data_IF_952457504917
#
_entry.id   IF_952457504917
#
_cell.length_a   1.000
_cell.length_b   1.000
_cell.length_c   1.000
_cell.angle_alpha   90.00
_cell.angle_beta   90.00
_cell.angle_gamma   90.00
#
_symmetry.space_group_name_H-M   'P 1'
#
loop_
_entity.id
_entity.type
_entity.pdbx_description
1 polymer ?
#
# COMPACT_ATOMS: atom_id res chain seq x y z
N UNK A 1 -29.03 8.55 11.15
CA UNK A 1 -29.02 9.16 9.87
C UNK A 1 -30.85 9.58 10.40
N UNK A 2 -30.86 10.84 9.12
CA UNK A 2 -32.13 12.10 9.54
C UNK A 2 -33.08 11.65 8.86
N UNK A 3 -34.26 12.29 9.15
CA UNK A 3 -35.73 11.63 7.79
C UNK A 3 -35.73 12.15 6.77
N UNK A 4 -34.52 13.53 6.45
CA UNK A 4 -34.57 14.27 4.99
C UNK A 4 -33.71 13.44 3.95
N UNK A 5 -32.99 12.23 4.64
CA UNK A 5 -32.03 11.78 4.05
C UNK A 5 -33.18 10.39 2.79
N UNK A 6 -33.88 9.66 4.05
CA UNK A 6 -35.00 8.62 3.50
C UNK A 6 -35.48 9.30 3.02
N UNK A 7 -36.37 10.75 2.68
CA UNK A 7 -36.98 11.52 1.57
C UNK A 7 -36.14 11.94 0.53
N UNK A 8 -35.01 12.18 0.33
CA UNK A 8 -34.41 12.60 -0.46
C UNK A 8 -33.96 11.08 -1.40
N UNK A 9 -33.45 9.87 -0.84
CA UNK A 9 -33.05 8.73 -1.20
C UNK A 9 -34.74 8.12 -1.71
N UNK A 10 -36.06 8.07 -1.43
CA UNK A 10 -37.12 7.58 -1.97
C UNK A 10 -37.86 8.39 -3.46
N UNK A 11 -36.88 9.36 -3.09
CA UNK A 11 -37.44 10.79 -4.07
C UNK A 11 -36.32 10.60 -5.28
N UNK A 12 -35.04 10.14 -5.45
CA UNK A 12 -34.62 9.49 -6.55
C UNK A 12 -34.57 7.81 -6.69
N UNK A 13 -34.85 7.57 -6.12
CA UNK A 13 -35.29 6.26 -6.15
C UNK A 13 -36.46 5.78 -7.23
N UNK A 14 -37.39 6.92 -6.79
CA UNK A 14 -38.74 7.24 -7.82
C UNK A 14 -38.35 7.43 -9.09
N UNK A 15 -37.38 8.84 -8.86
CA UNK A 15 -37.46 9.08 -10.30
C UNK A 15 -36.36 8.59 -11.22
N UNK A 16 -35.60 7.59 -11.12
CA UNK A 16 -35.00 6.80 -11.50
C UNK A 16 -35.80 5.52 -12.25
N UNK A 17 -36.76 4.79 -11.31
CA UNK A 17 -37.62 3.97 -11.83
C UNK A 17 -38.87 4.47 -12.91
N UNK A 18 -39.52 5.92 -12.70
CA UNK A 18 -40.05 6.21 -13.67
C UNK A 18 -39.92 7.20 -14.73
N UNK A 19 -38.58 7.51 -14.55
CA UNK A 19 -38.29 8.46 -15.89
C UNK A 19 -38.57 9.50 -15.81
N UNK A 20 -38.81 9.95 -14.71
CA UNK A 20 -39.59 11.63 -13.86
C UNK A 20 -37.92 12.40 -13.32
N UNK A 21 -38.50 13.86 -13.67
CA UNK A 21 -37.39 14.74 -12.68
C UNK A 21 -37.61 14.30 -11.43
N UNK A 22 -36.39 14.69 -10.50
CA UNK A 22 -36.26 14.50 -9.20
C UNK A 22 -37.48 15.35 -8.66
N UNK A 23 -37.72 16.34 -8.87
CA UNK A 23 -38.39 17.75 -8.46
C UNK A 23 -40.30 16.80 -8.43
N UNK A 24 -40.35 16.51 -9.75
CA UNK A 24 -41.13 15.22 -10.08
C UNK A 24 -41.81 14.46 -9.18
N UNK A 25 -40.80 13.10 -9.08
CA UNK A 25 -40.52 12.43 -7.58
C UNK A 25 -41.04 12.71 -6.48
N UNK A 26 -40.03 13.94 -5.94
CA UNK A 26 -40.32 14.29 -5.01
C UNK A 26 -41.82 15.49 -4.81
N UNK A 27 -42.63 15.80 -5.84
CA UNK A 27 -43.97 16.06 -5.51
C UNK A 27 -44.62 14.78 -5.57
N UNK A 28 -44.88 14.10 -5.93
CA UNK A 28 -45.13 12.65 -6.07
C UNK A 28 -45.30 12.27 -5.04
N UNK A 29 -43.97 11.66 -4.34
CA UNK A 29 -44.06 11.42 -2.82
C UNK A 29 -44.67 12.07 -1.52
N UNK A 30 -44.76 13.37 -2.13
CA UNK A 30 -46.02 14.03 -1.14
C UNK A 30 -46.88 14.48 -1.62
N UNK A 31 -47.11 14.19 -2.82
CA UNK A 31 -49.16 14.30 -3.00
C UNK A 31 -49.66 13.09 -2.83
N UNK A 32 -48.78 11.63 -2.81
CA UNK A 32 -49.62 10.19 -2.57
C UNK A 32 -49.75 10.32 -0.95
N UNK A 33 -51.02 9.96 -0.47
CA UNK A 33 -51.25 9.81 0.70
C UNK A 33 -50.79 8.45 1.06
N UNK A 34 -49.98 8.47 1.88
CA UNK A 34 -49.21 7.79 2.91
C UNK A 34 -50.31 6.37 2.84
N UNK A 35 -50.75 5.53 2.22
CA UNK A 35 -51.32 4.28 2.63
C UNK A 35 -50.61 3.82 4.11
N UNK A 36 -51.23 4.40 4.66
CA UNK A 36 -50.68 4.38 6.50
C UNK A 36 -50.85 2.56 6.65
N UNK A 37 -51.43 1.79 5.89
CA UNK A 37 -51.22 0.58 5.71
C UNK A 37 -50.44 -0.29 5.52
N UNK A 38 -49.53 0.64 3.93
CA UNK A 38 -48.52 0.02 3.90
C UNK A 38 -46.67 0.03 4.47
N UNK A 39 -47.40 1.15 5.54
CA UNK A 39 -46.20 1.34 6.59
C UNK A 39 -46.51 -0.13 7.99
N UNK A 40 -47.89 -0.79 8.09
CA UNK A 40 -47.62 -1.69 8.71
C UNK A 40 -47.85 -3.47 7.79
N UNK A 41 -48.02 -3.24 6.87
CA UNK A 41 -46.88 -4.87 5.88
C UNK A 41 -45.07 -4.81 7.21
N UNK A 42 -45.91 -5.93 8.32
CA UNK A 42 -44.78 -6.56 8.50
C UNK A 42 -43.63 -6.88 7.78
N UNK A 43 -42.56 -6.17 7.81
CA UNK A 43 -41.58 -6.87 7.28
C UNK A 43 -41.49 -8.29 6.54
N UNK A 44 -41.77 -8.50 5.26
CA UNK A 44 -42.10 -9.90 5.33
C UNK A 44 -40.42 -10.59 5.73
N UNK A 45 -40.81 -11.26 6.30
CA UNK A 45 -39.01 -11.94 7.21
C UNK A 45 -38.02 -12.60 6.23
N UNK A 46 -37.25 -12.47 6.21
CA UNK A 46 -36.07 -12.55 5.52
C UNK A 46 -36.00 -13.83 5.12
N UNK A 47 -36.53 -14.43 3.49
CA UNK A 47 -36.42 -15.58 3.30
C UNK A 47 -34.85 -16.44 3.52
N UNK A 48 -34.65 -17.80 4.57
CA UNK A 48 -33.81 -18.13 4.21
C UNK A 48 -33.39 -18.79 2.63
N UNK A 49 -32.82 -18.27 1.81
CA UNK A 49 -32.03 -18.86 0.82
C UNK A 49 -31.33 -19.67 0.94
N UNK A 50 -31.15 -21.49 1.14
CA UNK A 50 -29.96 -22.23 1.18
C UNK A 50 -29.18 -21.84 -0.14
N UNK A 51 -27.34 -22.37 0.34
CA UNK A 51 -26.37 -21.82 -0.33
C UNK A 51 -26.05 -23.02 -0.90
N UNK A 52 -25.12 -23.29 -1.99
CA UNK A 52 -25.12 -24.57 -2.60
C UNK A 52 -23.63 -24.68 -1.95
N UNK A 53 -23.79 -26.18 -2.21
CA UNK A 53 -22.46 -26.55 -1.43
C UNK A 53 -20.92 -26.27 -1.52
N UNK A 54 -20.82 -26.60 -3.11
CA UNK A 54 -19.59 -26.30 -3.19
C UNK A 54 -19.46 -24.79 -4.31
N UNK A 55 -18.63 -23.96 -4.08
CA UNK A 55 -17.97 -23.10 -5.60
C UNK A 55 -18.80 -23.40 -6.88
N UNK A 56 -19.56 -22.27 -7.04
CA UNK A 56 -19.88 -22.64 -8.83
C UNK A 56 -19.30 -22.51 -9.63
N UNK A 57 -19.28 -22.90 -10.81
CA UNK A 57 -18.17 -22.93 -12.26
C UNK A 57 -18.39 -21.26 -12.59
N UNK A 58 -17.38 -20.92 -12.96
CA UNK A 58 -17.69 -19.43 -13.72
C UNK A 58 -18.68 -19.63 -14.75
N UNK A 59 -19.21 -18.26 -15.00
CA UNK A 59 -20.62 -17.93 -15.94
C UNK A 59 -21.77 -18.60 -15.33
N UNK A 60 -21.94 -19.31 -13.89
CA UNK A 60 -22.87 -20.21 -13.20
C UNK A 60 -24.01 -18.91 -13.06
N UNK A 61 -24.62 -18.77 -14.07
CA UNK A 61 -26.15 -18.43 -13.91
C UNK A 61 -27.55 -18.39 -12.97
N UNK A 62 -27.11 -19.08 -12.18
CA UNK A 62 -27.91 -20.10 -10.93
C UNK A 62 -29.12 -20.84 -11.65
N UNK A 63 -29.26 -21.44 -13.01
CA UNK A 63 -30.26 -22.11 -13.59
C UNK A 63 -29.88 -23.49 -13.13
N UNK A 64 -28.99 -23.94 -12.59
CA UNK A 64 -28.35 -25.12 -12.06
C UNK A 64 -28.50 -25.84 -10.78
N UNK A 65 -29.19 -24.47 -10.25
CA UNK A 65 -29.31 -24.65 -8.78
C UNK A 65 -30.74 -24.18 -8.48
N UNK A 66 -32.21 -24.23 -8.66
CA UNK A 66 -32.65 -23.45 -8.82
C UNK A 66 -33.39 -23.01 -7.05
N UNK A 67 -33.85 -22.09 -6.62
CA UNK A 67 -33.73 -20.97 -4.88
C UNK A 67 -32.51 -21.97 -4.40
N UNK A 68 -31.45 -21.91 -4.61
CA UNK A 68 -30.22 -22.01 -4.00
C UNK A 68 -29.38 -20.86 -4.33
N UNK A 69 -28.94 -19.99 -3.78
CA UNK A 69 -27.59 -19.17 -4.31
C UNK A 69 -26.46 -19.74 -4.55
N UNK A 70 -26.13 -19.34 -5.99
CA UNK A 70 -24.66 -19.19 -6.03
C UNK A 70 -23.64 -19.12 -5.48
N UNK A 71 -22.16 -19.35 -4.94
CA UNK A 71 -21.23 -18.10 -4.84
C UNK A 71 -20.33 -19.01 -5.47
N UNK A 72 -19.33 -17.89 -5.71
CA UNK A 72 -18.15 -17.70 -7.12
C UNK A 72 -17.02 -18.27 -5.70
N UNK A 73 -16.20 -19.11 -6.45
CA UNK A 73 -14.95 -19.38 -5.75
C UNK A 73 -14.30 -18.15 -5.43
N UNK A 74 -13.60 -18.84 -3.84
CA UNK A 74 -12.38 -17.95 -2.97
C UNK A 74 -11.25 -18.66 -3.05
N UNK A 75 -9.87 -18.05 -3.07
CA UNK A 75 -9.05 -18.68 -2.70
C UNK A 75 -9.17 -19.60 -1.07
N UNK A 76 -9.61 -19.04 -0.47
CA UNK A 76 -9.89 -20.24 1.30
C UNK A 76 -10.64 -21.17 0.78
N UNK A 77 -11.70 -21.52 0.01
CA UNK A 77 -12.26 -22.57 -0.27
C UNK A 77 -11.29 -23.65 -0.70
N UNK A 78 -9.97 -23.62 -1.63
CA UNK A 78 -9.05 -24.54 -1.72
C UNK A 78 -8.80 -25.55 -0.27
N UNK A 79 -8.68 -26.94 -0.85
CA UNK A 79 -8.26 -27.40 0.57
C UNK A 79 -6.87 -26.79 1.32
N UNK A 80 -7.15 -27.88 2.56
CA UNK A 80 -5.96 -27.19 3.80
C UNK A 80 -4.49 -27.99 2.79
N UNK A 81 -4.35 -28.31 1.74
CA UNK A 81 -3.05 -28.83 1.07
C UNK A 81 -2.20 -27.41 0.32
N UNK A 82 -3.01 -26.09 0.12
CA UNK A 82 -2.62 -25.17 -0.51
C UNK A 82 -2.11 -24.54 0.89
N UNK A 83 -0.91 -23.69 0.86
CA UNK A 83 0.08 -22.53 1.28
C UNK A 83 -0.37 -21.67 1.73
N UNK A 84 -0.74 -21.26 2.93
CA UNK A 84 -1.90 -20.02 3.35
C UNK A 84 -1.13 -18.73 3.05
N UNK A 85 0.10 -18.34 1.96
CA UNK A 85 0.85 -17.65 1.58
C UNK A 85 0.33 -17.57 0.55
N UNK A 86 0.09 -18.31 -0.52
CA UNK A 86 -0.56 -18.69 -1.92
C UNK A 86 -2.31 -18.24 -1.56
N UNK A 87 -2.80 -18.80 -0.96
CA UNK A 87 -4.29 -18.43 -0.53
C UNK A 87 -4.42 -16.99 -0.89
N UNK A 88 -3.75 -16.38 0.75
CA UNK A 88 -3.74 -15.26 1.24
C UNK A 88 -3.22 -14.40 -0.39
N UNK A 89 -2.34 -14.37 -0.95
CA UNK A 89 -1.48 -13.25 -2.15
C UNK A 89 -2.76 -13.32 -2.86
N UNK A 90 -3.79 -14.22 -3.26
CA UNK A 90 -4.30 -14.08 -4.18
C UNK A 90 -6.30 -14.04 -3.90
N UNK A 91 -6.25 -13.49 -2.27
CA UNK A 91 -7.38 -12.64 -1.88
C UNK A 91 -7.22 -11.47 -2.02
N UNK A 92 -8.10 -10.87 -2.70
CA UNK A 92 -8.36 -9.27 -3.22
C UNK A 92 -9.68 -8.65 -2.17
N UNK A 93 -9.71 -7.31 -1.40
CA UNK A 93 -7.97 -6.47 -2.16
C UNK A 93 -7.32 -6.72 -0.82
N UNK A 94 -7.76 -7.26 0.44
CA UNK A 94 -7.11 -7.31 1.80
C UNK A 94 -6.37 -8.29 1.63
N UNK A 95 -6.27 -9.30 1.45
CA UNK A 95 -5.40 -10.38 1.23
C UNK A 95 -3.87 -10.11 0.60
N UNK A 96 -4.03 -9.86 -0.46
CA UNK A 96 -2.70 -9.07 -1.10
C UNK A 96 -2.58 -8.03 -0.44
N UNK A 97 -2.81 -7.20 -0.46
CA UNK A 97 -1.98 -6.21 0.61
C UNK A 97 -1.33 -6.99 1.83
N UNK A 98 -1.91 -7.23 2.44
CA UNK A 98 -1.04 -8.06 3.78
C UNK A 98 0.17 -9.12 3.54
N UNK A 99 -0.31 -9.95 2.13
CA UNK A 99 0.83 -10.79 1.86
C UNK A 99 2.20 -9.64 1.74
N UNK A 100 1.99 -8.25 0.69
CA UNK A 100 2.67 -7.61 0.11
C UNK A 100 3.67 -7.01 1.61
N UNK A 101 2.51 -6.32 2.37
CA UNK A 101 3.56 -5.96 3.67
C UNK A 101 4.48 -7.12 4.46
N UNK A 102 3.83 -7.99 4.86
CA UNK A 102 4.15 -8.99 5.57
C UNK A 102 5.89 -9.67 4.80
N UNK A 103 5.88 -9.89 3.26
CA UNK A 103 7.07 -9.97 2.54
C UNK A 103 8.18 -8.61 2.41
N UNK A 104 7.90 -7.56 3.05
CA UNK A 104 8.46 -6.58 2.74
C UNK A 104 9.03 -6.11 4.16
N UNK A 105 8.63 -6.58 5.52
CA UNK A 105 8.69 -5.83 6.53
C UNK A 105 9.08 -7.12 7.26
N UNK A 106 8.64 -8.29 7.32
CA UNK A 106 8.99 -9.38 8.16
C UNK A 106 10.98 -9.64 8.74
N UNK A 107 11.59 -8.93 7.39
CA UNK A 107 12.90 -8.94 7.36
C UNK A 107 13.19 -8.37 8.62
N UNK A 108 12.65 -7.53 8.65
CA UNK A 108 13.22 -5.96 9.57
C UNK A 108 12.69 -6.27 10.87
N UNK A 109 11.72 -7.05 11.28
CA UNK A 109 11.15 -7.40 12.50
C UNK A 109 12.36 -8.33 13.24
N UNK A 110 12.80 -9.20 12.44
CA UNK A 110 13.94 -10.13 13.05
C UNK A 110 14.92 -9.90 13.76
N UNK A 111 14.94 -8.72 13.34
CA UNK A 111 16.31 -7.65 14.37
C UNK A 111 15.93 -7.11 15.48
N UNK A 112 16.44 -7.79 16.61
CA UNK A 112 15.78 -7.65 18.25
C UNK A 112 16.51 -6.09 18.46
N UNK A 113 15.62 -5.30 18.90
CA UNK A 113 16.34 -4.31 19.38
C UNK A 113 16.42 -2.62 19.06
N UNK A 114 16.30 -3.54 17.07
CA UNK A 114 16.03 -2.71 16.30
C UNK A 114 14.89 -1.22 16.63
N UNK A 115 16.00 0.01 16.31
CA UNK A 115 14.98 0.90 16.57
C UNK A 115 13.78 1.49 15.83
N UNK A 116 13.26 0.58 14.87
CA UNK A 116 12.02 0.93 14.45
C UNK A 116 10.61 -0.85 14.63
N UNK A 117 11.97 -1.37 15.57
CA UNK A 117 10.63 -2.80 15.98
C UNK A 117 9.37 -2.24 16.57
N UNK A 118 9.33 -0.76 16.66
CA UNK A 118 7.98 0.36 17.58
C UNK A 118 7.26 0.71 15.75
N UNK A 119 7.79 0.73 15.03
CA UNK A 119 7.01 1.23 14.27
C UNK A 119 6.19 0.16 12.88
N UNK A 120 4.52 0.55 13.87
CA UNK A 120 4.06 -0.24 12.91
C UNK A 120 3.16 0.08 11.90
N UNK A 121 3.96 0.11 10.60
CA UNK A 121 3.66 0.70 9.39
C UNK A 121 2.65 -0.75 8.44
N UNK A 122 2.39 -1.88 9.19
CA UNK A 122 1.38 -2.81 8.98
C UNK A 122 0.39 -2.69 9.41
N UNK A 123 -0.09 -1.54 10.14
CA UNK A 123 -1.63 -0.91 10.07
C UNK A 123 -2.09 0.17 9.35
N UNK A 124 -1.12 -0.04 8.15
CA UNK A 124 -1.57 0.31 6.88
C UNK A 124 -1.88 0.02 5.94
N UNK A 125 -1.76 -1.32 6.02
CA UNK A 125 -2.00 -2.43 5.10
C UNK A 125 -3.92 -2.19 4.45
N UNK A 126 -4.37 -1.60 5.36
CA UNK A 126 -5.88 -1.39 4.73
C UNK A 126 -6.11 -0.19 3.65
N UNK A 127 -4.88 0.46 3.57
CA UNK A 127 -4.80 1.57 2.41
C UNK A 127 -4.38 1.19 1.47
N UNK A 128 -3.29 -0.30 1.20
CA UNK A 128 -3.72 -0.75 -0.35
C UNK A 128 -4.49 -1.24 -0.83
N UNK A 129 -4.67 -2.03 0.43
CA UNK A 129 -6.34 -3.09 0.50
C UNK A 129 -7.50 -1.54 0.02
N UNK A 130 -7.84 -0.68 -0.16
CA UNK A 130 -8.96 0.36 -0.39
C UNK A 130 -8.36 0.80 -2.00
N UNK A 131 -7.06 0.99 -2.52
CA UNK A 131 -6.19 1.38 -3.34
C UNK A 131 -6.79 0.09 -4.54
N UNK A 132 -6.09 -0.96 -3.90
CA UNK A 132 -6.85 -2.64 -4.81
C UNK A 132 -8.49 -2.40 -5.09
N UNK A 133 -9.47 -2.50 -4.33
CA UNK A 133 -10.97 -2.10 -4.08
C UNK A 133 -10.67 -0.91 -4.97
N UNK A 134 -11.11 0.34 -4.86
CA UNK A 134 -10.84 1.33 -6.12
C UNK A 134 -10.88 1.18 -7.66
N UNK A 135 -9.22 0.60 -7.53
CA UNK A 135 -8.89 0.23 -8.96
C UNK A 135 -9.59 -1.11 -10.09
N UNK A 136 -10.23 -1.75 -8.97
CA UNK A 136 -10.70 -3.06 -9.60
C UNK A 136 -12.28 -2.66 -10.10
N UNK A 137 -12.58 -1.86 -9.03
CA UNK A 137 -14.36 -1.32 -9.28
C UNK A 137 -13.91 -0.19 -10.46
N UNK A 138 -12.98 0.53 -10.37
CA UNK A 138 -13.26 1.87 -11.39
C UNK A 138 -12.38 1.19 -12.77
N UNK A 139 -11.64 0.22 -12.81
CA UNK A 139 -10.98 -0.25 -14.19
C UNK A 139 -11.17 -2.29 -13.61
N UNK A 140 -11.88 -2.08 -13.89
CA UNK A 140 -12.55 -4.01 -13.85
C UNK A 140 -11.78 -4.94 -14.64
N UNK A 141 -10.55 -4.01 -16.07
CA UNK A 141 -9.50 -4.68 -16.85
C UNK A 141 -8.48 -5.48 -16.17
N UNK A 142 -8.72 -4.52 -14.62
CA UNK A 142 -7.01 -4.96 -13.67
C UNK A 142 -7.82 -6.21 -12.68
N UNK A 143 -8.86 -6.96 -12.91
CA UNK A 143 -9.01 -7.89 -12.06
C UNK A 143 -8.61 -9.20 -13.21
N UNK A 144 -7.76 -9.87 -12.29
CA UNK A 144 -7.17 -11.25 -12.80
C UNK A 144 -8.07 -12.09 -13.10
N UNK A 145 -7.90 -12.59 -14.50
CA UNK A 145 -9.09 -14.37 -14.72
C UNK A 145 -9.22 -15.20 -14.03
N UNK A 146 -9.94 -15.43 -13.20
CA UNK A 146 -10.53 -15.85 -12.39
C UNK A 146 -10.12 -16.96 -12.25
N UNK A 147 -10.16 -17.83 -13.58
CA UNK A 147 -9.70 -19.38 -13.91
C UNK A 147 -8.13 -19.77 -13.62
N UNK A 148 -7.70 -18.66 -13.97
CA UNK A 148 -6.51 -18.69 -14.37
C UNK A 148 -5.45 -18.77 -12.68
N UNK A 149 -6.26 -17.35 -11.74
CA UNK A 149 -5.96 -17.06 -10.56
C UNK A 149 -6.21 -18.81 -9.79
N UNK A 150 -7.90 -19.19 -9.63
CA UNK A 150 -8.16 -20.45 -9.31
C UNK A 150 -6.86 -22.04 -9.47
N UNK A 151 -6.61 -21.46 -10.43
CA UNK A 151 -5.51 -22.55 -11.23
C UNK A 151 -4.12 -22.88 -10.46
N UNK A 152 -3.97 -21.13 -10.71
CA UNK A 152 -2.27 -20.94 -10.14
C UNK A 152 -2.60 -21.18 -8.24
N UNK A 153 -3.65 -20.64 -7.77
CA UNK A 153 -3.92 -21.62 -6.03
C UNK A 153 -3.66 -22.83 -6.02
N UNK A 154 -4.56 -23.01 -6.36
CA UNK A 154 -4.59 -25.24 -6.71
C UNK A 154 -3.26 -25.37 -6.94
N UNK A 155 -2.58 -24.92 -7.70
CA UNK A 155 -1.22 -25.51 -8.14
C UNK A 155 -0.04 -24.99 -6.85
N UNK A 156 -0.50 -24.54 -5.61
CA UNK A 156 0.11 -23.78 -5.03
C UNK A 156 1.16 -23.09 -5.35
N UNK A 157 1.11 -22.71 -6.13
CA UNK A 157 2.08 -21.73 -7.19
C UNK A 157 2.15 -19.78 -7.02
N UNK A 158 2.64 -19.58 -5.86
CA UNK A 158 3.23 -18.12 -5.74
C UNK A 158 3.71 -17.45 -6.68
N UNK A 159 4.06 -17.80 -7.47
CA UNK A 159 4.63 -16.75 -8.72
C UNK A 159 3.83 -16.85 -9.92
N UNK A 160 2.98 -17.65 -9.87
CA UNK A 160 1.80 -17.52 -10.89
C UNK A 160 0.97 -16.90 -10.20
N UNK A 161 0.31 -16.56 -8.72
CA UNK A 161 -0.61 -15.59 -8.60
C UNK A 161 0.27 -14.60 -8.13
N UNK A 162 1.33 -14.40 -8.21
CA UNK A 162 2.10 -13.01 -8.65
C UNK A 162 2.05 -12.36 -10.01
N UNK A 163 2.49 -13.19 -10.73
CA UNK A 163 2.14 -12.89 -12.63
C UNK A 163 0.68 -12.23 -12.61
N UNK A 164 -0.05 -13.45 -12.22
CA UNK A 164 -1.29 -12.62 -12.61
C UNK A 164 -2.04 -11.51 -11.79
N UNK A 165 -1.25 -11.21 -10.43
CA UNK A 165 -1.24 -9.71 -9.66
C UNK A 165 -0.55 -8.28 -10.25
N UNK A 166 0.07 -8.53 -11.19
CA UNK A 166 1.40 -7.84 -11.51
C UNK A 166 0.81 -6.41 -12.42
N UNK A 167 -0.63 -6.70 -12.92
CA UNK A 167 -0.84 -5.42 -13.60
C UNK A 167 -1.64 -4.61 -13.05
N UNK A 168 -2.18 -5.12 -11.27
CA UNK A 168 -2.80 -4.26 -10.50
C UNK A 168 -2.21 -3.56 -9.70
N UNK A 169 -1.27 -4.43 -9.43
CA UNK A 169 0.30 -4.02 -8.17
C UNK A 169 0.56 -2.69 -8.97
N UNK A 170 1.02 -2.96 -10.19
CA UNK A 170 1.79 -1.89 -10.82
C UNK A 170 0.73 -0.70 -11.28
N UNK A 171 -0.43 -0.58 -11.14
CA UNK A 171 -1.22 0.58 -11.27
C UNK A 171 -1.80 0.81 -10.17
N UNK A 172 -1.17 0.46 -8.97
CA UNK A 172 -1.47 0.60 -7.75
C UNK A 172 -0.21 1.30 -7.22
N UNK A 173 0.99 0.61 -7.55
CA UNK A 173 2.63 1.49 -8.09
C UNK A 173 2.67 2.94 -8.21
N UNK A 174 1.84 3.09 -9.89
CA UNK A 174 1.94 4.57 -10.53
C UNK A 174 0.55 5.33 -9.69
N UNK A 175 -0.45 5.02 -9.08
CA UNK A 175 -1.54 5.93 -8.36
C UNK A 175 -0.79 5.97 -7.26
N UNK A 176 -0.38 4.90 -6.43
CA UNK A 176 1.00 5.54 -4.84
C UNK A 176 1.93 6.35 -5.02
N UNK A 177 2.44 7.44 -4.05
CA UNK A 177 3.61 8.33 -4.86
C UNK A 177 4.06 8.62 -2.52
N UNK A 178 5.70 8.95 -3.22
CA UNK A 178 5.99 9.60 -1.88
C UNK A 178 6.32 10.96 -2.21
N UNK A 179 5.49 11.90 -3.00
CA UNK A 179 5.26 13.21 -3.18
C UNK A 179 4.48 13.71 -2.06
N UNK A 180 4.72 14.99 -1.29
CA UNK A 180 3.50 15.30 -0.37
C UNK A 180 2.42 15.75 -1.22
N UNK A 181 2.69 17.17 -2.02
CA UNK A 181 2.22 17.63 -3.18
C UNK A 181 1.42 16.60 -3.84
N UNK A 182 2.05 15.76 -4.58
CA UNK A 182 0.79 14.67 -5.59
C UNK A 182 -0.03 13.96 -4.64
N UNK A 183 0.73 13.93 -3.75
CA UNK A 183 -0.89 13.11 -2.52
C UNK A 183 -1.40 13.54 -2.33
N UNK A 184 -1.66 14.99 -2.00
CA UNK A 184 -2.82 15.80 -1.24
C UNK A 184 -3.42 16.30 -2.11
N UNK A 185 -2.83 16.84 -3.51
CA UNK A 185 -3.18 17.53 -4.67
C UNK A 185 -4.04 16.28 -5.95
N UNK A 186 -3.58 15.22 -5.68
CA UNK A 186 -4.38 13.85 -6.69
C UNK A 186 -4.42 12.89 -6.16
N UNK A 187 -3.81 11.93 -5.19
CA UNK A 187 -4.07 10.91 -4.97
C UNK A 187 -5.59 10.62 -3.67
N UNK A 188 -5.39 11.69 -2.90
CA UNK A 188 -6.22 11.51 -1.46
C UNK A 188 -7.40 11.90 -2.00
N UNK A 189 -7.85 13.15 -2.93
CA UNK A 189 -8.94 13.40 -3.78
C UNK A 189 -9.60 12.28 -4.42
N UNK A 190 -8.91 11.62 -5.24
CA UNK A 190 -9.51 10.40 -5.82
C UNK A 190 -9.98 8.84 -4.35
N UNK A 191 -9.56 8.77 -3.98
CA UNK A 191 -9.67 7.75 -2.79
C UNK A 191 -10.79 9.11 -1.81
N UNK A 192 -10.95 10.12 -1.95
CA UNK A 192 -12.06 10.61 -0.95
C UNK A 192 -13.49 10.58 -1.77
N UNK A 193 -13.33 10.76 -3.40
CA UNK A 193 -14.45 10.94 -3.89
C UNK A 193 -15.09 9.13 -4.19
N UNK A 194 -13.86 8.19 -3.85
CA UNK A 194 -14.51 6.66 -4.23
C UNK A 194 -15.11 6.72 -2.74
N UNK A 195 -14.38 6.86 -1.47
CA UNK A 195 -15.52 6.66 -0.68
C UNK A 195 -16.97 7.16 -0.71
N UNK A 196 -16.29 8.57 -0.97
CA UNK A 196 -18.06 9.18 -1.11
C UNK A 196 -19.19 8.36 -2.11
N UNK A 197 -18.53 7.89 -3.43
CA UNK A 197 -19.10 6.94 -4.22
C UNK A 197 -19.56 5.63 -3.47
N UNK A 198 -19.04 4.94 -2.54
CA UNK A 198 -19.06 3.96 -2.18
C UNK A 198 -20.15 4.33 -0.97
N UNK A 199 -19.97 5.19 -0.06
CA UNK A 199 -21.57 5.51 0.93
C UNK A 199 -22.68 5.99 -0.02
N UNK A 200 -22.39 7.06 -1.33
CA UNK A 200 -23.49 7.28 -1.45
C UNK A 200 -24.39 5.89 -2.16
N UNK A 201 -23.75 5.09 -2.76
CA UNK A 201 -23.81 3.76 -3.12
C UNK A 201 -24.99 3.13 -2.61
N UNK A 202 -25.80 3.55 -1.48
CA UNK A 202 -26.61 3.12 -0.66
C UNK A 202 -28.05 2.78 -1.75
N UNK A 203 -27.98 3.05 -2.99
CA UNK A 203 -29.13 3.38 -4.16
C UNK A 203 -28.58 2.56 -5.19
N UNK A 204 -27.63 1.93 -5.55
CA UNK A 204 -27.81 0.61 -6.62
C UNK A 204 -28.25 -0.19 -6.54
N UNK A 205 -29.81 -0.62 -6.56
CA UNK A 205 -30.91 -1.21 -6.51
C UNK A 205 -30.38 -2.73 -6.14
N UNK A 206 -31.21 -2.93 -5.16
CA UNK A 206 -31.54 -3.95 -3.92
C UNK A 206 -31.87 -5.05 -5.39
N UNK A 207 -32.04 -5.22 -6.08
CA UNK A 207 -32.53 -5.82 -7.28
C UNK A 207 -31.07 -6.97 -7.60
N UNK A 208 -31.26 -7.88 -7.09
CA UNK A 208 -30.34 -9.21 -6.96
C UNK A 208 -29.05 -9.01 -7.17
N UNK A 209 -28.48 -7.99 -6.00
CA UNK A 209 -27.05 -8.78 -5.55
C UNK A 209 -27.02 -9.83 -5.09
N UNK A 210 -25.87 -10.67 -5.44
CA UNK A 210 -25.00 -12.44 -4.98
C UNK A 210 -25.16 -11.66 -3.45
N UNK A 211 -25.10 -13.19 -2.71
CA UNK A 211 -24.24 -12.76 -1.52
C UNK A 211 -23.28 -12.39 -1.32
N UNK A 212 -22.33 -12.54 -2.34
CA UNK A 212 -21.10 -11.97 -2.16
C UNK A 212 -20.38 -11.26 -2.23
N UNK A 213 -21.43 -10.31 -3.60
CA UNK A 213 -21.07 -9.22 -3.67
C UNK A 213 -21.79 -7.98 -2.52
N UNK A 214 -22.62 -8.56 -1.60
CA UNK A 214 -22.87 -7.78 -0.49
C UNK A 214 -21.30 -8.33 1.10
N UNK A 215 -21.34 -9.21 0.81
CA UNK A 215 -20.04 -9.60 1.73
C UNK A 215 -18.42 -8.44 1.03
N UNK A 216 -18.26 -8.67 -0.17
CA UNK A 216 -17.67 -7.76 -1.12
C UNK A 216 -17.41 -5.95 -0.63
N UNK A 217 -19.06 -5.60 -1.10
CA UNK A 217 -19.87 -4.07 -0.37
C UNK A 217 -19.16 -4.07 0.88
N UNK A 218 -19.55 -5.01 2.04
CA UNK A 218 -18.94 -5.10 3.88
C UNK A 218 -17.63 -4.71 3.52
N UNK A 219 -16.90 -5.70 2.75
CA UNK A 219 -15.27 -5.48 3.10
C UNK A 219 -14.77 -4.07 2.70
N UNK A 220 -15.84 -3.87 1.43
CA UNK A 220 -15.07 -1.99 1.00
C UNK A 220 -15.68 -0.70 1.74
N UNK A 221 -16.59 -1.19 2.66
CA UNK A 221 -17.27 -0.47 3.68
C UNK A 221 -16.52 -0.03 5.05
N UNK A 222 -16.17 -1.36 5.08
CA UNK A 222 -15.28 -1.05 6.47
C UNK A 222 -13.76 -0.57 5.76
N UNK A 223 -13.12 -0.57 4.57
CA UNK A 223 -12.09 -0.42 4.60
C UNK A 223 -12.33 2.03 4.22
N UNK A 224 -13.41 2.02 3.84
CA UNK A 224 -13.96 3.14 3.33
C UNK A 224 -13.84 3.76 5.47
N UNK A 225 -15.26 3.16 6.13
CA UNK A 225 -14.76 3.43 7.47
C UNK A 225 -13.57 3.76 8.30
N UNK A 226 -12.27 2.84 7.66
CA UNK A 226 -10.48 3.27 8.42
C UNK A 226 -10.16 4.15 7.96
N UNK A 227 -10.84 4.26 6.57
CA UNK A 227 -10.20 5.61 5.61
C UNK A 227 -10.60 6.80 6.28
N UNK A 228 -12.02 7.31 6.87
CA UNK A 228 -12.72 7.97 7.18
C UNK A 228 -12.41 8.45 8.84
N UNK A 229 -12.22 7.47 9.47
CA UNK A 229 -11.21 7.11 10.70
C UNK A 229 -9.70 7.95 11.06
N UNK A 230 -9.05 7.85 9.71
CA UNK A 230 -7.71 7.97 9.75
C UNK A 230 -7.99 9.42 9.80
N UNK A 231 -8.54 10.06 9.36
CA UNK A 231 -8.69 11.68 9.14
C UNK A 231 -9.24 12.02 10.41
N UNK A 232 -9.88 11.73 11.99
CA UNK A 232 -10.45 11.89 12.67
C UNK A 232 -9.37 12.03 13.59
N UNK A 233 -8.59 13.02 14.37
CA UNK A 233 -8.19 12.80 15.12
C UNK A 233 -8.55 11.85 16.66
N UNK A 234 -7.18 11.02 17.06
CA UNK A 234 -7.57 9.77 18.11
C UNK A 234 -6.72 10.28 19.17
N UNK A 235 -7.54 9.99 20.23
CA UNK A 235 -6.49 10.29 21.23
C UNK A 235 -5.61 8.41 21.62
N UNK A 236 -4.49 8.22 21.57
CA UNK A 236 -3.99 7.02 21.90
C UNK A 236 -4.01 6.69 22.87
N UNK A 237 -3.17 5.44 23.45
CA UNK A 237 -3.30 4.79 25.04
C UNK A 237 -2.77 5.86 25.61
N UNK A 238 -1.52 6.84 25.44
CA UNK A 238 -0.81 7.15 26.16
C UNK A 238 -1.28 8.74 26.41
N UNK A 239 -2.81 9.04 25.74
CA UNK A 239 -3.24 10.46 26.17
C UNK A 239 -2.94 11.30 25.05
N UNK A 240 -1.94 11.59 24.32
CA UNK A 240 -1.25 11.82 23.44
C UNK A 240 -2.57 11.90 21.98
N UNK A 241 -2.65 13.35 21.54
CA UNK A 241 -3.80 13.38 20.09
C UNK A 241 -2.76 13.10 18.95
N UNK A 242 -3.11 11.51 18.55
CA UNK A 242 -2.11 11.15 17.17
C UNK A 242 -2.89 11.97 16.23
N UNK A 243 -1.69 12.27 15.10
CA UNK A 243 -2.13 13.87 14.19
C UNK A 243 -2.93 12.64 12.95
N UNK A 244 -4.11 13.25 12.50
CA UNK A 244 -5.01 12.61 11.58
C UNK A 244 -3.91 12.07 10.39
N UNK A 245 -4.08 11.52 9.57
CA UNK A 245 -2.90 10.46 8.50
C UNK A 245 -3.50 8.73 8.45
N UNK A 246 -2.46 8.53 7.38
CA UNK A 246 -2.34 7.52 6.71
C UNK A 246 -0.66 7.17 6.69
N UNK A 247 0.11 6.51 6.16
CA UNK A 247 1.56 5.98 6.18
C UNK A 247 1.35 5.92 4.81
N UNK A 248 1.21 6.71 3.74
CA UNK A 248 0.67 6.03 2.45
C UNK A 248 1.80 5.89 2.14
N UNK A 249 3.39 6.31 2.51
CA UNK A 249 4.22 6.31 1.63
C UNK A 249 5.11 5.07 2.09
N UNK A 250 4.73 4.10 2.98
CA UNK A 250 4.85 2.91 2.93
C UNK A 250 3.95 1.75 2.10
N UNK A 251 2.76 2.10 1.66
CA UNK A 251 2.69 1.49 1.02
C UNK A 251 2.72 1.54 -0.62
N UNK A 252 3.48 2.26 -0.94
CA UNK A 252 4.17 2.79 -2.30
C UNK A 252 5.38 2.07 -2.15
N UNK A 253 6.50 2.00 -0.56
CA UNK A 253 7.40 1.04 -0.64
C UNK A 253 7.08 -0.06 -0.80
N UNK A 254 6.20 -0.93 -0.49
CA UNK A 254 5.79 -2.31 -0.42
C UNK A 254 5.73 -2.75 -1.84
N UNK A 255 5.07 -1.77 -2.72
CA UNK A 255 4.67 -2.33 -4.26
C UNK A 255 6.16 -1.91 -5.25
N UNK A 256 7.16 -0.85 -4.47
CA UNK A 256 7.77 -0.79 -5.83
C UNK A 256 9.36 -1.73 -5.22
N UNK A 257 9.36 -2.35 -4.00
CA UNK A 257 9.92 -3.64 -3.75
C UNK A 257 9.43 -4.94 -4.32
N UNK A 258 8.59 -5.18 -4.32
CA UNK A 258 7.73 -6.23 -4.94
C UNK A 258 8.18 -6.10 -6.53
N UNK A 259 7.81 -5.03 -7.12
CA UNK A 259 7.85 -4.77 -8.42
C UNK A 259 9.55 -4.85 -9.17
N UNK A 260 10.31 -4.31 -7.87
CA UNK A 260 11.90 -3.94 -8.30
C UNK A 260 12.15 -5.97 -8.39
N UNK A 261 11.79 -6.72 -7.25
CA UNK A 261 12.40 -7.88 -7.29
C UNK A 261 11.67 -8.88 -8.72
N UNK A 262 10.68 -8.33 -9.33
CA UNK A 262 10.24 -8.98 -10.34
C UNK A 262 10.65 -8.68 -12.03
N UNK A 263 11.19 -7.15 -11.79
CA UNK A 263 11.26 -6.83 -12.91
C UNK A 263 13.29 -6.20 -13.48
N UNK A 264 13.77 -5.95 -12.33
CA UNK A 264 15.17 -6.02 -11.52
C UNK A 264 15.10 -4.04 -11.60
N UNK A 265 16.28 -3.93 -11.18
CA UNK A 265 16.60 -1.94 -10.91
C UNK A 265 16.81 -2.16 -9.36
N UNK A 266 16.81 -0.72 -9.21
CA UNK A 266 17.10 -0.46 -7.68
C UNK A 266 15.91 -0.17 -6.74
N UNK A 267 15.94 -1.13 -5.57
CA UNK A 267 14.74 -1.15 -4.73
C UNK A 267 14.68 -0.11 -3.63
N UNK A 268 13.63 0.46 -2.87
CA UNK A 268 13.58 1.84 -2.11
C UNK A 268 15.00 1.62 -1.03
N UNK A 269 15.63 2.62 -0.66
CA UNK A 269 16.99 2.46 0.20
C UNK A 269 17.91 1.23 -0.41
N UNK A 270 18.23 1.47 -1.78
CA UNK A 270 19.50 1.50 -2.50
C UNK A 270 19.98 2.26 -2.88
N UNK A 271 21.28 2.04 -2.67
CA UNK A 271 22.48 3.03 -3.02
C UNK A 271 22.83 3.02 -4.03
N UNK A 272 22.69 4.10 -5.29
CA UNK A 272 23.22 4.53 -6.66
C UNK A 272 24.19 5.69 -6.63
N UNK A 273 24.81 5.80 -7.91
CA UNK A 273 24.99 6.89 -8.63
C UNK A 273 24.40 7.27 -9.36
N UNK A 274 24.38 8.85 -9.52
CA UNK A 274 23.66 9.72 -10.82
C UNK A 274 24.47 10.02 -11.64
N UNK A 275 24.05 10.39 -12.85
CA UNK A 275 24.77 10.12 -14.08
C UNK A 275 26.15 10.87 -13.84
N UNK A 276 25.94 12.50 -13.03
CA UNK A 276 27.46 13.26 -12.99
C UNK A 276 28.05 12.50 -11.76
N UNK A 277 27.84 11.16 -11.33
CA UNK A 277 28.67 10.44 -10.21
C UNK A 277 28.73 10.41 -8.87
N UNK A 278 27.75 11.87 -8.49
CA UNK A 278 27.36 11.74 -6.83
C UNK A 278 26.29 10.92 -6.31
N UNK A 279 26.66 10.53 -5.44
CA UNK A 279 25.89 9.43 -4.77
C UNK A 279 24.47 9.91 -4.03
N UNK A 280 23.54 8.76 -4.26
CA UNK A 280 22.20 8.98 -3.92
C UNK A 280 21.53 7.88 -3.61
N UNK A 281 20.58 7.63 -2.55
CA UNK A 281 19.53 6.46 -2.50
C UNK A 281 18.42 6.73 -2.99
N UNK A 282 17.93 5.87 -3.91
CA UNK A 282 16.46 5.47 -4.29
C UNK A 282 15.15 5.30 -2.79
N UNK A 283 14.17 5.92 -3.32
CA UNK A 283 13.55 6.99 -2.15
C UNK A 283 12.47 6.09 -3.15
N UNK A 284 11.93 5.98 -3.71
CA UNK A 284 11.16 5.31 -4.88
C UNK A 284 10.96 5.09 -5.85
N UNK A 285 10.34 4.39 -6.66
CA UNK A 285 10.22 3.88 -8.38
C UNK A 285 9.23 4.75 -9.04
N UNK A 286 9.38 4.95 -10.31
CA UNK A 286 8.28 5.40 -10.90
C UNK A 286 8.38 4.29 -12.11
N UNK A 287 7.19 3.74 -11.95
CA UNK A 287 6.95 2.78 -13.17
C UNK A 287 5.75 2.97 -14.74
N UNK A 288 6.60 2.45 -15.58
CA UNK A 288 6.16 2.34 -17.27
C UNK A 288 4.14 1.64 -17.03
N UNK A 289 3.99 1.52 -17.93
CA UNK A 289 2.78 0.17 -18.07
C UNK A 289 3.21 -0.90 -18.02
N UNK A 290 4.66 -1.55 -18.78
CA UNK A 290 4.98 -2.37 -18.27
C UNK A 290 7.06 -2.86 -18.30
N UNK A 291 7.33 -3.73 -17.59
CA UNK A 291 8.46 -4.07 -17.66
C UNK A 291 9.62 -3.18 -16.48
N UNK A 292 10.73 -2.93 -16.62
CA UNK A 292 11.59 -2.24 -15.78
C UNK A 292 10.85 -0.52 -15.05
N UNK A 293 11.82 -0.13 -13.86
CA UNK A 293 11.29 1.11 -13.72
C UNK A 293 11.81 2.02 -15.08
N UNK A 294 11.19 3.42 -15.14
CA UNK A 294 11.26 4.12 -16.06
C UNK A 294 12.28 5.46 -15.60
N UNK A 295 11.97 5.65 -14.41
CA UNK A 295 12.71 6.44 -13.31
C UNK A 295 12.71 6.27 -11.63
N UNK A 296 13.49 7.32 -11.43
CA UNK A 296 13.58 7.26 -9.53
C UNK A 296 13.54 8.14 -9.11
N UNK A 297 12.87 8.48 -7.60
CA UNK A 297 12.75 9.74 -6.84
C UNK A 297 14.17 9.15 -5.93
N UNK A 298 14.76 9.96 -6.34
CA UNK A 298 16.55 9.45 -5.46
C UNK A 298 16.66 11.03 -4.53
N UNK A 299 17.25 10.38 -2.87
CA UNK A 299 17.83 11.56 -2.25
C UNK A 299 19.07 11.22 -2.24
N UNK A 300 19.93 12.65 -2.89
CA UNK A 300 20.97 12.74 -2.52
C UNK A 300 21.76 12.54 -1.49
N UNK A 301 23.21 11.74 -1.32
CA UNK A 301 23.64 11.65 -0.39
C UNK A 301 24.68 12.44 0.09
N UNK A 302 24.97 13.47 1.54
CA UNK A 302 25.27 14.49 1.89
C UNK A 302 26.79 13.83 2.96
N UNK A 303 27.38 14.63 3.42
CA UNK A 303 28.30 14.21 4.62
C UNK A 303 27.25 14.70 5.94
N UNK A 304 27.60 13.37 6.47
CA UNK A 304 26.59 13.67 7.86
C UNK A 304 26.76 14.93 8.77
N UNK A 305 26.07 15.40 9.22
CA UNK A 305 26.36 15.97 10.86
C UNK A 305 26.48 15.64 11.69
N UNK A 306 26.43 16.50 12.91
CA UNK A 306 26.01 15.61 14.50
C UNK A 306 25.90 14.36 14.64
N UNK A 307 27.10 13.76 15.26
CA UNK A 307 27.06 12.47 15.48
C UNK A 307 26.89 11.17 14.38
N UNK A 308 26.70 11.92 12.94
CA UNK A 308 26.95 11.08 12.05
C UNK A 308 28.55 11.65 10.91
N UNK A 309 29.19 12.22 11.22
CA UNK A 309 30.54 12.64 10.84
C UNK A 309 31.09 11.40 10.05
N UNK A 310 31.71 11.92 8.93
CA UNK A 310 32.22 10.69 7.88
C UNK A 310 31.62 9.31 7.79
N UNK A 311 29.87 9.75 7.61
CA UNK A 311 28.72 9.12 7.13
C UNK A 311 27.99 9.61 6.32
N UNK A 312 27.63 9.48 5.44
CA UNK A 312 26.92 9.70 3.98
C UNK A 312 25.47 9.73 4.55
N UNK A 313 24.82 10.59 4.24
CA UNK A 313 23.37 10.36 4.74
C UNK A 313 22.30 10.99 3.94
N UNK A 314 21.33 10.69 3.82
CA UNK A 314 20.16 11.10 2.45
C UNK A 314 19.90 12.26 3.02
N UNK A 315 20.09 13.72 1.99
CA UNK A 315 19.82 14.89 2.13
C UNK A 315 18.08 15.01 2.39
N UNK A 316 17.63 15.87 3.16
CA UNK A 316 16.26 16.40 3.70
C UNK A 316 15.73 16.89 2.88
N UNK A 317 16.49 17.74 1.80
CA UNK A 317 16.02 18.93 0.91
C UNK A 317 16.10 18.17 -0.27
N UNK A 318 16.75 17.11 -0.75
CA UNK A 318 16.53 16.65 -2.03
C UNK A 318 15.39 15.50 -1.87
N UNK A 319 14.95 16.20 -3.62
CA UNK A 319 13.92 14.74 -3.68
C UNK A 319 14.18 15.64 -5.00
N UNK A 320 14.91 14.76 -6.18
CA UNK A 320 14.65 14.76 -7.46
C UNK A 320 14.61 13.15 -8.08
N UNK A 321 13.99 13.39 -9.13
CA UNK A 321 13.71 12.84 -9.96
C UNK A 321 14.64 12.26 -11.15
N UNK A 322 14.59 11.39 -11.77
CA UNK A 322 15.81 10.69 -12.22
C UNK A 322 15.49 9.78 -13.18
N UNK A 323 15.77 9.80 -14.45
CA UNK A 323 16.01 8.13 -15.30
C UNK A 323 16.40 7.13 -15.01
N UNK A 324 16.07 6.34 -15.29
CA UNK A 324 16.52 5.01 -14.59
C UNK A 324 17.70 4.87 -15.20
N UNK A 325 17.94 5.17 -16.72
CA UNK A 325 19.29 4.92 -17.07
C UNK A 325 20.59 5.36 -16.46
N UNK A 326 19.90 6.39 -15.99
CA UNK A 326 21.43 7.61 -15.06
C UNK A 326 21.42 7.13 -13.55
N UNK A 327 20.60 6.16 -12.93
CA UNK A 327 20.79 5.11 -11.82
C UNK A 327 21.60 4.12 -12.24
N UNK A 328 22.50 4.19 -11.98
CA UNK A 328 24.01 3.08 -11.69
C UNK A 328 24.20 2.33 -10.06
N UNK A 329 24.28 1.08 -10.17
CA UNK A 329 24.34 0.57 -9.08
C UNK A 329 25.52 1.10 -8.42
N UNK A 330 25.96 1.70 -6.98
CA UNK A 330 27.17 1.97 -6.36
C UNK A 330 28.21 1.03 -6.21
N UNK A 331 28.83 0.73 -7.09
CA UNK A 331 29.67 -0.02 -7.32
C UNK A 331 30.82 -0.20 -6.47
N UNK A 332 31.77 -1.06 -5.60
CA UNK A 332 32.45 -1.34 -4.69
C UNK A 332 33.95 -0.26 -5.18
N UNK A 333 34.43 0.38 -5.17
CA UNK A 333 35.67 0.97 -5.63
C UNK A 333 36.49 -0.04 -6.01
N UNK A 334 37.30 0.24 -7.26
CA UNK A 334 38.10 -0.84 -7.96
C UNK A 334 39.65 -1.10 -7.02
N UNK A 335 40.07 -0.05 -6.28
CA UNK A 335 41.24 0.25 -5.72
C UNK A 335 41.24 -0.15 -4.19
N UNK A 336 39.63 0.56 -3.53
CA UNK A 336 39.54 -0.10 -2.23
C UNK A 336 39.01 -1.22 -1.95
N UNK A 337 37.85 -1.89 -3.32
CA UNK A 337 37.15 -2.67 -2.90
C UNK A 337 35.95 -2.16 -2.03
N UNK A 338 35.88 -0.97 -1.72
CA UNK A 338 34.47 -0.51 -0.38
C UNK A 338 33.55 0.30 -1.18
N UNK A 339 32.05 0.20 -1.20
CA UNK A 339 31.39 0.78 -1.36
C UNK A 339 30.84 2.38 -0.78
N UNK A 340 30.51 3.30 -1.56
CA UNK A 340 30.41 4.65 -0.67
C UNK A 340 29.86 4.65 0.47
N UNK A 341 30.49 4.56 1.30
CA UNK A 341 29.50 4.85 2.72
C UNK A 341 29.51 3.86 3.76
N UNK A 342 30.11 2.65 3.85
CA UNK A 342 30.73 1.46 4.60
C UNK A 342 31.57 1.67 5.95
N UNK A 343 32.47 3.07 5.54
CA UNK A 343 33.45 3.42 6.37
C UNK A 343 33.93 4.86 6.21
N UNK A 344 34.53 5.82 7.23
CA UNK A 344 35.09 7.02 7.20
C UNK A 344 35.57 7.27 6.07
N UNK A 345 34.84 8.80 5.41
CA UNK A 345 35.15 8.65 4.20
C UNK A 345 36.71 8.62 3.39
N UNK A 346 36.20 7.87 2.67
CA UNK A 346 36.50 8.06 1.08
C UNK A 346 36.45 6.91 0.05
N UNK A 347 35.49 6.43 -1.06
CA UNK A 347 36.03 6.56 -2.60
C UNK A 347 34.91 7.26 -3.23
N UNK A 348 35.72 8.14 -4.29
CA UNK A 348 37.10 8.32 -5.05
C UNK A 348 37.87 7.22 -4.40
N UNK A 349 38.69 6.58 -5.24
CA UNK A 349 39.34 5.38 -5.11
C UNK A 349 41.12 6.27 -5.52
N UNK A 350 41.23 7.48 -5.19
CA UNK A 350 41.69 8.58 -5.24
C UNK A 350 42.07 9.59 -4.36
N UNK A 351 41.69 10.21 -3.82
CA UNK A 351 41.25 11.13 -2.41
C UNK A 351 42.64 10.89 -1.60
N UNK A 352 43.61 9.81 -2.07
CA UNK A 352 45.12 9.96 -1.82
C UNK A 352 46.20 9.97 -2.69
N UNK A 353 45.87 10.69 -3.98
CA UNK A 353 46.82 11.27 -4.60
C UNK A 353 46.77 12.39 -4.39
N UNK A 354 46.12 13.18 -3.08
CA UNK A 354 46.31 14.46 -2.26
C UNK A 354 46.65 14.22 -1.51
N UNK A 355 47.87 14.00 -0.86
CA UNK A 355 49.25 14.46 -0.52
C UNK A 355 49.43 15.96 -1.13
N UNK A 356 49.73 16.92 -0.78
CA UNK A 356 50.80 17.95 -0.40
C UNK A 356 51.87 17.37 1.25
N UNK A 357 52.84 16.44 0.85
CA UNK A 357 53.79 17.14 2.20
C UNK A 357 53.57 18.08 3.07
N UNK A 358 53.10 17.52 4.74
CA UNK A 358 53.12 18.69 5.68
C UNK A 358 54.57 18.88 5.62
N UNK A 359 55.62 19.78 5.15
CA UNK A 359 56.94 19.80 5.95
C UNK A 359 56.84 20.43 7.21
N UNK A 360 57.71 19.43 7.99
CA UNK A 360 58.20 20.53 9.64
C UNK A 360 57.08 20.11 10.53
N UNK A 361 56.84 18.85 10.80
CA UNK A 361 56.75 18.39 12.36
C UNK A 361 57.83 17.53 12.46
N UNK A 362 58.77 18.25 13.16
CA UNK A 362 60.02 17.67 13.91
C UNK A 362 59.15 16.97 14.79
N UNK A 363 60.05 15.50 15.11
CA UNK A 363 59.60 14.91 16.30
C UNK A 363 60.49 15.48 17.33
N UNK A 364 59.90 16.01 18.21
CA UNK A 364 60.07 16.46 19.26
C UNK A 364 59.44 15.38 20.97
N UNK A 365 60.51 14.36 21.22
CA UNK A 365 60.60 13.49 22.00
C UNK A 365 59.65 14.80 23.18
N UNK A 366 58.66 13.62 23.99
CA UNK A 366 58.35 14.01 25.14
C UNK A 366 57.94 12.82 26.17
N UNK A 367 59.13 12.30 26.95
CA UNK A 367 59.11 11.68 27.65
C UNK A 367 57.89 11.72 28.79
N UNK A 368 57.65 10.70 28.72
CA UNK A 368 55.82 10.16 29.87
C UNK A 368 56.36 10.26 31.15
N UNK A 369 55.81 10.96 31.92
CA UNK A 369 56.24 10.81 33.24
C UNK A 369 55.49 9.70 33.92
N UNK A 370 56.43 8.70 34.45
CA UNK A 370 55.92 7.54 35.85
C UNK A 370 54.65 8.69 36.70
N UNK A 371 53.82 7.38 36.68
CA UNK A 371 52.78 7.31 37.89
C UNK A 371 53.03 6.78 38.85
N UNK A 372 53.72 7.24 40.05
CA UNK A 372 53.53 6.40 41.58
C UNK A 372 52.29 5.22 41.87
N UNK A 373 52.48 4.16 41.89
CA UNK A 373 51.51 3.26 42.47
C UNK A 373 51.39 3.20 44.02
N UNK A 374 50.39 4.50 44.51
CA UNK A 374 50.06 4.41 46.13
C UNK A 374 48.82 3.36 46.35
N UNK A 375 49.31 2.24 47.26
CA UNK A 375 48.19 1.10 47.48
C UNK A 375 47.95 2.24 49.36
N UNK A 376 46.90 2.52 49.61
CA UNK A 376 46.53 2.45 50.87
C UNK A 376 45.55 1.31 51.36
N UNK A 377 45.46 0.72 52.47
CA UNK A 377 45.17 -0.23 53.10
C UNK A 377 44.08 0.14 54.07
N UNK A 378 43.06 -1.11 54.18
CA UNK A 378 41.93 -0.80 54.79
C UNK A 378 42.10 0.09 56.40
#
# INVERSE_FOLDING_TARGET
MTADKHAKRAARNLAAREGISYAAARRRLAAAPVDVDQEHQEPRPPVAVPMVSAPCPEGCEGSGHPGTACWAWRPADVGSGTSWAVRRAAELPGGRAEQLAERVERPWQKTPGGPWASFHAWDDRWLLALVYAMLTDQRPELRPDRGALRAAVEADDLAAVDALLEPLDRAAARLTTKVPAVWWGEVKPLLDAYADDVESDDGRDLLVVSWQEVEARHVVGRLVDRWRKAWVPVRNHNGYMDPPGVMWIVVKEWLDARLVDQHGGHAPGARVRLGDGRPAVVRAVEWGEDGPPVAYRVRELEPGRHGNVGRLVPSLTSDVLVPAADCREDRPCGVCGRTAGMAEALCDDCAPRVAPDRPGRAVGGLQSPERPSGRVPE
#
